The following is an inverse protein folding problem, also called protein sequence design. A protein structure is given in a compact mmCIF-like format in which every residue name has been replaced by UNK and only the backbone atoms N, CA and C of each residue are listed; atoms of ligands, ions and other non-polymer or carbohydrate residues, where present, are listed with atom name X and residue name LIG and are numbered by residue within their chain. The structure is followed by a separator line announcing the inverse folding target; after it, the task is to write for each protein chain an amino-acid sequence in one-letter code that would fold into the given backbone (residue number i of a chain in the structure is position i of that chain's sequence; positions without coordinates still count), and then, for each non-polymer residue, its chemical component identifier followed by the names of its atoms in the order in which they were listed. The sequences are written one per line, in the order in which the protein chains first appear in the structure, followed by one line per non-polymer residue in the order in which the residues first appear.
data_IF_225066049216
#
_entry.id   IF_225066049216
#
_cell.length_a   1.000
_cell.length_b   1.000
_cell.length_c   1.000
_cell.angle_alpha   90.00
_cell.angle_beta   90.00
_cell.angle_gamma   90.00
#
_symmetry.space_group_name_H-M   'P 1'
#
loop_
_entity.id
_entity.type
_entity.pdbx_description
1 polymer ?
#
# COMPACT_ATOMS: atom_id res chain seq x y z
N UNK A 1 -20.45 0.82 10.35
CA UNK A 1 -19.88 -0.21 9.64
C UNK A 1 -18.33 0.37 9.06
N UNK A 2 -17.41 0.62 10.14
CA UNK A 2 -16.22 0.95 9.49
C UNK A 2 -15.70 0.51 10.91
N UNK A 3 -14.72 -1.01 10.82
CA UNK A 3 -14.55 -1.89 11.99
C UNK A 3 -13.02 -2.60 11.84
N UNK A 4 -13.40 -3.65 10.57
CA UNK A 4 -11.67 -4.08 10.48
C UNK A 4 -10.63 -3.42 9.28
N UNK A 5 -11.72 -4.04 8.14
CA UNK A 5 -10.95 -3.03 6.91
C UNK A 5 -9.64 -1.68 6.50
N UNK A 6 -10.80 -0.80 7.22
CA UNK A 6 -10.35 0.15 7.54
C UNK A 6 -9.18 0.92 8.39
N UNK A 7 -8.82 -0.01 9.16
CA UNK A 7 -7.98 -0.12 10.38
C UNK A 7 -6.66 -0.40 9.71
N UNK A 8 -6.45 -1.61 8.84
CA UNK A 8 -5.59 -1.91 7.56
C UNK A 8 -4.65 -0.81 6.98
N UNK A 9 -5.51 0.11 6.55
CA UNK A 9 -5.25 1.35 5.49
C UNK A 9 -4.39 2.18 6.20
N UNK A 10 -4.40 2.45 7.54
CA UNK A 10 -3.91 3.71 8.16
C UNK A 10 -2.52 3.45 7.67
N UNK A 11 -1.60 2.59 8.44
CA UNK A 11 -0.11 2.08 8.26
C UNK A 11 0.44 2.47 6.73
N UNK A 12 -0.50 1.82 5.76
CA UNK A 12 -0.29 2.33 4.37
C UNK A 12 -0.37 3.61 3.79
N UNK A 13 -1.05 4.30 5.03
CA UNK A 13 -1.39 5.55 4.36
C UNK A 13 -0.08 6.82 5.25
N UNK A 14 -0.06 6.36 6.48
CA UNK A 14 1.36 7.04 7.07
C UNK A 14 2.65 6.75 6.35
N UNK A 15 2.64 5.44 6.11
CA UNK A 15 4.04 5.33 5.60
C UNK A 15 4.42 5.60 3.83
N UNK A 16 3.16 5.68 3.09
CA UNK A 16 2.81 6.24 1.85
C UNK A 16 2.80 7.97 2.08
N UNK A 17 2.33 8.55 2.47
CA UNK A 17 2.38 9.98 2.86
C UNK A 17 4.62 10.23 2.96
N UNK A 18 5.36 9.58 4.43
CA UNK A 18 6.19 9.54 4.34
C UNK A 18 7.07 9.45 3.57
N UNK A 19 7.05 8.33 2.44
CA UNK A 19 7.70 8.00 1.30
C UNK A 19 7.59 9.01 0.33
N UNK A 20 6.20 9.32 -0.35
CA UNK A 20 5.89 10.58 -1.45
C UNK A 20 6.53 11.85 -0.74
N UNK A 21 6.76 12.37 0.93
CA UNK A 21 6.97 13.59 1.66
C UNK A 21 8.57 13.31 1.65
N UNK A 22 8.99 12.17 1.43
CA UNK A 22 10.71 12.12 1.41
C UNK A 22 11.29 12.18 -0.06
N UNK A 23 10.68 11.93 -1.31
CA UNK A 23 10.53 11.34 -2.60
C UNK A 23 10.07 12.42 -3.54
N UNK A 24 9.55 13.44 -2.63
CA UNK A 24 9.48 15.09 -3.31
C UNK A 24 10.11 15.97 -2.53
N UNK A 25 11.06 15.76 -1.54
CA UNK A 25 11.93 16.35 -1.12
C UNK A 25 13.31 16.00 -1.87
N UNK A 26 13.51 15.02 -2.22
CA UNK A 26 14.91 14.60 -3.41
C UNK A 26 13.87 15.17 -4.34
N UNK A 27 13.56 15.17 -5.20
CA UNK A 27 12.81 15.59 -6.63
C UNK A 27 13.15 17.07 -6.46
N UNK A 28 12.96 17.55 -5.29
CA UNK A 28 13.30 19.42 -5.38
C UNK A 28 14.73 19.73 -4.97
N UNK A 29 15.28 18.95 -4.02
CA UNK A 29 16.70 19.18 -3.46
C UNK A 29 17.53 17.23 -3.42
N UNK A 30 17.98 16.69 -4.69
CA UNK A 30 18.26 15.69 -5.18
C UNK A 30 19.94 15.67 -4.36
N UNK A 31 19.96 14.53 -3.02
CA UNK A 31 21.13 14.26 -2.37
C UNK A 31 21.05 12.58 -2.45
N UNK A 32 22.20 12.04 -2.74
CA UNK A 32 22.32 10.56 -2.87
C UNK A 32 21.79 9.96 -1.59
N UNK A 33 22.13 10.79 -0.40
CA UNK A 33 21.88 10.22 1.29
C UNK A 33 20.36 10.29 1.23
N UNK A 34 19.44 10.84 0.68
CA UNK A 34 17.93 10.73 0.96
C UNK A 34 17.47 9.18 0.26
N UNK A 35 18.55 8.36 -0.50
CA UNK A 35 17.52 7.23 -1.66
C UNK A 35 17.49 6.13 -0.43
N UNK A 36 18.65 5.95 0.58
CA UNK A 36 18.72 4.88 1.23
C UNK A 36 17.31 5.07 2.51
N UNK A 37 16.97 5.94 2.91
CA UNK A 37 15.63 6.37 3.41
C UNK A 37 14.35 6.24 2.65
N UNK A 38 14.41 7.05 1.40
CA UNK A 38 13.23 6.24 0.50
C UNK A 38 12.91 4.94 0.11
N UNK A 39 14.03 4.26 -0.11
CA UNK A 39 14.02 2.86 -0.45
C UNK A 39 13.63 2.30 1.01
N UNK A 40 13.90 2.03 2.07
CA UNK A 40 13.55 1.79 3.37
C UNK A 40 12.35 1.75 3.53
N UNK A 41 11.60 3.26 3.24
CA UNK A 41 10.19 3.47 3.50
C UNK A 41 9.14 2.53 2.69
N UNK A 42 9.63 2.68 1.59
CA UNK A 42 9.16 1.93 0.08
C UNK A 42 9.08 0.95 0.43
N UNK A 43 10.02 0.15 0.85
CA UNK A 43 9.71 -1.74 1.21
C UNK A 43 9.24 -1.54 2.57
N UNK A 44 8.90 -0.27 3.48
CA UNK A 44 8.03 -0.73 4.63
C UNK A 44 6.39 -0.76 3.90
N UNK A 45 6.74 0.07 2.96
CA UNK A 45 4.86 0.64 2.47
C UNK A 45 4.99 -0.58 1.71
N UNK A 46 5.55 -1.41 1.16
CA UNK A 46 5.10 -2.87 0.56
C UNK A 46 5.01 -3.85 1.56
N UNK A 47 5.56 -4.28 2.67
CA UNK A 47 5.27 -4.83 3.25
C UNK A 47 4.13 -4.96 4.10
N UNK A 48 3.69 -3.36 4.52
CA UNK A 48 2.53 -2.94 5.35
C UNK A 48 1.68 -3.19 4.12
N UNK A 49 1.64 -2.94 2.97
CA UNK A 49 0.60 -3.22 1.74
C UNK A 49 0.08 -4.45 1.86
N UNK A 50 1.42 -5.47 2.12
CA UNK A 50 1.05 -6.92 1.49
C UNK A 50 0.26 -7.41 2.59
N UNK A 51 1.03 -7.17 4.03
CA UNK A 51 0.35 -7.28 4.97
C UNK A 51 -0.94 -7.04 5.86
N UNK A 52 -1.31 -5.76 5.21
CA UNK A 52 -2.65 -5.57 5.24
C UNK A 52 -3.72 -5.85 4.16
N UNK A 53 -3.38 -6.55 3.22
CA UNK A 53 -4.38 -7.20 2.25
C UNK A 53 -4.30 -9.02 2.88
N UNK A 54 -3.26 -9.27 3.00
CA UNK A 54 -3.03 -10.16 3.77
C UNK A 54 -4.19 -10.67 4.74
N UNK A 55 -4.21 -9.92 5.61
CA UNK A 55 -5.26 -9.61 6.84
C UNK A 55 -6.54 -9.44 6.92
N UNK A 56 -7.30 -8.63 5.61
CA UNK A 56 -8.22 -8.66 4.79
C UNK A 56 -8.46 -10.49 4.22
N UNK A 57 -7.94 -10.67 3.76
CA UNK A 57 -8.24 -11.46 3.20
C UNK A 57 -8.42 -13.27 4.13
N UNK A 58 -7.49 -13.20 5.32
CA UNK A 58 -7.62 -13.52 6.59
C UNK A 58 -9.20 -13.60 7.40
N UNK A 59 -9.71 -12.37 7.42
CA UNK A 59 -11.00 -11.78 8.19
C UNK A 59 -12.17 -12.44 7.22
N UNK A 60 -12.16 -12.87 5.86
CA UNK A 60 -13.22 -12.86 4.71
C UNK A 60 -13.04 -14.97 4.78
N UNK A 61 -11.94 -15.52 5.04
CA UNK A 61 -11.98 -16.96 5.34
C UNK A 61 -12.31 -17.34 6.73
N UNK A 62 -11.89 -16.06 7.40
CA UNK A 62 -12.64 -16.69 8.91
C UNK A 62 -14.13 -16.29 8.98
N UNK A 63 -14.69 -15.76 8.39
CA UNK A 63 -16.23 -14.93 8.37
C UNK A 63 -16.94 -16.59 7.59
N UNK A 64 -16.00 -16.76 6.38
CA UNK A 64 -17.14 -18.02 5.49
C UNK A 64 -16.47 -19.03 6.01
N UNK A 65 -15.79 -19.73 7.24
CA UNK A 65 -15.90 -20.93 8.03
C UNK A 65 -16.75 -20.78 8.83
N UNK A 66 -17.67 -19.71 9.07
CA UNK A 66 -18.47 -19.52 10.26
C UNK A 66 -19.98 -19.18 9.82
N UNK A 67 -20.10 -19.40 8.42
CA UNK A 67 -20.99 -19.43 7.55
C UNK A 67 -22.17 -20.63 8.09
N UNK A 68 -23.38 -20.71 8.67
CA UNK A 68 -24.41 -21.84 8.31
C UNK A 68 -25.30 -21.50 7.77
N UNK A 69 -26.77 -22.33 7.63
CA UNK A 69 -27.71 -22.32 7.17
C UNK A 69 -28.00 -21.57 5.70
N UNK A 70 -29.26 -21.18 5.36
CA UNK A 70 -29.32 -20.01 3.82
C UNK A 70 -27.78 -19.26 3.61
N UNK A 71 -27.21 -18.48 4.53
CA UNK A 71 -26.24 -18.05 4.76
C UNK A 71 -24.82 -18.71 3.32
N UNK A 72 -24.83 -19.97 3.92
CA UNK A 72 -23.98 -20.61 3.31
C UNK A 72 -24.04 -21.00 1.65
N UNK A 73 -25.59 -20.82 1.37
CA UNK A 73 -25.82 -21.19 -0.28
C UNK A 73 -25.20 -19.51 -1.02
N UNK A 74 -24.59 -18.38 0.03
CA UNK A 74 -24.33 -17.32 -1.04
C UNK A 74 -22.56 -17.19 -0.76
N UNK A 75 -22.22 -18.03 0.12
CA UNK A 75 -20.84 -18.36 -0.26
C UNK A 75 -20.00 -17.83 -1.06
N UNK A 76 -19.96 -18.36 -2.30
CA UNK A 76 -19.31 -17.96 -3.62
C UNK A 76 -19.32 -16.40 -3.85
N UNK A 77 -20.70 -15.96 -3.69
CA UNK A 77 -21.08 -14.88 -3.55
C UNK A 77 -19.90 -13.78 -2.26
N UNK A 78 -20.44 -14.30 -1.50
CA UNK A 78 -19.37 -13.03 -0.63
C UNK A 78 -18.11 -13.53 -0.35
N UNK A 79 -17.45 -14.56 -0.65
CA UNK A 79 -15.80 -14.87 -1.05
C UNK A 79 -15.72 -13.96 -2.37
N UNK A 80 -15.97 -13.67 -3.30
CA UNK A 80 -15.22 -12.62 -4.43
C UNK A 80 -15.44 -11.29 -4.18
N UNK A 81 -16.76 -11.00 -3.55
CA UNK A 81 -16.98 -9.89 -2.63
C UNK A 81 -16.01 -9.54 -1.63
N UNK A 82 -15.98 -10.07 -0.62
CA UNK A 82 -14.33 -10.08 0.01
C UNK A 82 -13.21 -9.98 -0.43
N UNK A 83 -13.20 -11.01 -1.20
CA UNK A 83 -11.59 -10.94 -2.06
C UNK A 83 -11.38 -9.48 -2.45
N UNK A 84 -12.66 -9.18 -3.26
CA UNK A 84 -12.49 -7.71 -4.13
C UNK A 84 -12.43 -6.63 -3.48
N UNK A 85 -12.78 -6.83 -1.90
CA UNK A 85 -12.35 -5.51 -0.81
C UNK A 85 -11.27 -5.75 -0.76
N UNK A 86 -10.56 -7.03 -0.69
CA UNK A 86 -9.46 -7.28 0.03
C UNK A 86 -8.28 -6.36 -0.81
N UNK A 87 -8.41 -6.29 -1.89
CA UNK A 87 -7.36 -6.11 -2.78
C UNK A 87 -7.38 -4.59 -2.39
N UNK A 88 -8.11 -4.02 -2.33
CA UNK A 88 -7.83 -1.84 -2.08
C UNK A 88 -6.82 -1.54 -1.28
N UNK A 89 -6.93 -2.19 -0.06
CA UNK A 89 -4.98 -2.07 0.36
C UNK A 89 -3.76 -2.12 -0.52
N UNK A 90 -3.68 -3.10 -0.92
CA UNK A 90 -2.76 -3.38 -2.70
C UNK A 90 -2.86 -2.46 -3.74
N UNK A 91 -4.11 -2.16 -3.92
CA UNK A 91 -4.55 -1.16 -4.85
C UNK A 91 -3.97 0.64 -4.43
N UNK A 92 -4.17 0.86 -3.51
CA UNK A 92 -3.96 2.01 -2.36
C UNK A 92 -2.32 1.98 -2.15
N UNK A 93 -1.54 1.27 -1.59
CA UNK A 93 -0.01 1.26 -1.51
C UNK A 93 0.83 1.47 -2.80
N UNK A 94 -0.05 0.55 -3.91
CA UNK A 94 0.22 0.54 -5.07
C UNK A 94 0.76 1.85 -5.74
N UNK A 95 -0.75 2.80 -5.46
CA UNK A 95 -0.45 3.92 -6.44
C UNK A 95 0.17 5.16 -5.59
N UNK A 96 0.57 4.53 -4.33
CA UNK A 96 1.48 5.88 -3.10
C UNK A 96 3.07 5.19 -3.58
N UNK A 97 3.22 4.23 -3.88
CA UNK A 97 4.79 3.78 -4.38
C UNK A 97 4.60 4.46 -5.84
N UNK A 98 3.88 4.24 -6.54
CA UNK A 98 3.83 4.61 -7.98
C UNK A 98 4.52 6.53 -7.92
N UNK A 99 3.54 7.08 -7.19
CA UNK A 99 3.69 8.53 -6.83
C UNK A 99 5.19 8.91 -6.72
N UNK A 100 5.63 7.92 -5.42
CA UNK A 100 7.41 7.71 -5.01
C UNK A 100 7.89 7.55 -5.86
N UNK A 101 8.24 6.75 -6.53
CA UNK A 101 8.75 6.14 -7.78
C UNK A 101 8.60 6.99 -8.58
N UNK A 102 8.10 7.64 -9.57
CA UNK A 102 8.08 9.26 -10.24
C UNK A 102 8.81 9.99 -9.72
N UNK A 103 8.32 10.50 -8.70
CA UNK A 103 9.38 11.56 -7.65
C UNK A 103 10.54 11.47 -7.59
N UNK A 104 10.67 9.86 -7.24
CA UNK A 104 12.25 9.68 -7.36
C UNK A 104 13.28 9.59 -8.71
N UNK A 105 12.40 9.02 -9.91
CA UNK A 105 12.72 9.04 -10.89
C UNK A 105 13.18 10.89 -11.89
N UNK A 106 12.04 11.45 -11.57
CA UNK A 106 12.47 12.96 -11.21
C UNK A 106 13.90 13.76 -10.66
N UNK A 107 14.25 13.16 -9.37
CA UNK A 107 15.25 13.27 -8.99
C UNK A 107 15.96 13.34 -9.36
N UNK A 108 15.82 11.97 -9.92
CA UNK A 108 17.55 11.37 -10.61
C UNK A 108 18.07 12.06 -11.41
N UNK A 109 16.86 12.21 -12.64
CA UNK A 109 17.33 13.04 -13.88
C UNK A 109 17.89 14.53 -13.24
N UNK A 110 17.43 15.17 -12.32
CA UNK A 110 17.78 16.31 -12.12
C UNK A 110 19.51 16.03 -11.53
N UNK A 111 19.27 15.12 -10.87
CA UNK A 111 20.84 14.93 -9.85
C UNK A 111 22.04 14.66 -11.29
N UNK A 112 22.14 14.22 -12.07
CA UNK A 112 22.64 13.76 -13.35
C UNK A 112 22.82 15.13 -14.44
N UNK A 113 21.93 15.88 -14.44
CA UNK A 113 22.16 16.71 -15.20
C UNK A 113 23.02 18.35 -14.44
N UNK A 114 23.26 17.95 -13.06
CA UNK A 114 24.28 19.24 -12.10
C UNK A 114 25.41 18.63 -12.72
N UNK A 115 25.92 17.47 -13.17
CA UNK A 115 26.65 16.41 -13.26
C UNK A 115 27.94 17.09 -14.09
N UNK A 116 27.29 17.71 -15.27
CA UNK A 116 27.97 18.08 -16.46
C UNK A 116 27.74 19.59 -16.53
#
# INVERSE_FOLDING_TARGET
MFIEGGWAMWPILVFGMVTIGASGRFAYRPALGQLRFIAAMAILELVTTVHATWLCIGSVMSYLGKLEGPEAEQSTRILFTGLMESTRPGGLGGMLLMVSGLLVAVGMLRLGAKKD
#
